data_IF_157272931346
#
_entry.id   IF_157272931346
#
_cell.length_a   1.000
_cell.length_b   1.000
_cell.length_c   1.000
_cell.angle_alpha   90.00
_cell.angle_beta   90.00
_cell.angle_gamma   90.00
#
_symmetry.space_group_name_H-M   'P 1'
#
loop_
_entity.id
_entity.type
_entity.pdbx_description
1 polymer ?
#
# COMPACT_ATOMS: atom_id res chain seq x y z
N UNK A 1 -6.96 2.38 -8.58
CA UNK A 1 -7.60 3.42 -9.76
C UNK A 1 -7.04 4.50 -9.78
N UNK A 2 -7.00 5.24 -11.08
CA UNK A 2 -5.76 5.95 -11.49
C UNK A 2 -5.93 7.54 -10.62
N UNK A 3 -7.35 7.66 -9.69
CA UNK A 3 -7.27 8.87 -9.21
C UNK A 3 -6.95 8.87 -7.76
N UNK A 4 -6.71 8.11 -7.24
CA UNK A 4 -5.73 7.74 -6.07
C UNK A 4 -4.18 8.05 -6.40
N UNK A 5 -3.73 8.27 -7.58
CA UNK A 5 -2.56 8.73 -7.77
C UNK A 5 -2.03 9.91 -6.99
N UNK A 6 -0.76 10.10 -6.33
CA UNK A 6 -0.05 11.09 -5.86
C UNK A 6 1.19 11.41 -6.71
N UNK A 7 1.61 12.80 -6.21
CA UNK A 7 2.97 13.06 -6.63
C UNK A 7 4.05 12.43 -5.59
N UNK A 8 5.00 11.46 -6.17
CA UNK A 8 6.29 10.62 -5.73
C UNK A 8 5.85 9.46 -4.89
N UNK A 9 4.77 8.73 -6.00
CA UNK A 9 4.50 7.72 -6.23
C UNK A 9 5.49 7.08 -7.29
N UNK A 10 5.93 5.80 -7.47
CA UNK A 10 6.96 5.25 -8.75
C UNK A 10 5.88 4.16 -9.44
N UNK A 11 5.95 3.78 -11.01
CA UNK A 11 5.71 3.16 -11.58
C UNK A 11 6.51 1.22 -11.26
N UNK A 12 5.53 0.46 -10.66
CA UNK A 12 6.28 -0.92 -10.29
C UNK A 12 6.14 -1.60 -12.14
N UNK A 13 5.42 -1.08 -13.15
CA UNK A 13 5.34 -1.71 -14.31
C UNK A 13 5.10 -0.43 -15.69
N UNK A 14 5.66 -1.30 -16.62
CA UNK A 14 5.49 0.13 -17.91
C UNK A 14 4.07 0.16 -18.16
N UNK A 15 4.16 1.35 -18.28
CA UNK A 15 2.47 1.96 -18.63
C UNK A 15 2.52 1.30 -20.68
N UNK A 16 1.83 0.35 -21.26
CA UNK A 16 1.84 0.31 -22.63
C UNK A 16 0.25 1.01 -23.35
N UNK A 17 0.43 0.85 -24.19
CA UNK A 17 -0.85 1.43 -25.27
C UNK A 17 -1.44 0.01 -25.55
N UNK A 18 -2.14 -0.28 -25.94
CA UNK A 18 -3.27 -1.09 -26.97
C UNK A 18 -2.31 -2.16 -27.64
N UNK A 19 -1.19 -1.31 -28.39
CA UNK A 19 -0.18 -1.98 -29.26
C UNK A 19 0.68 -2.52 -28.79
N UNK A 20 0.88 -2.51 -27.18
CA UNK A 20 2.65 -3.04 -26.99
C UNK A 20 3.35 -1.74 -26.11
N UNK A 21 3.30 -0.87 -27.38
CA UNK A 21 4.39 0.29 -26.64
C UNK A 21 4.08 0.54 -25.56
N UNK A 22 5.69 0.56 -24.71
CA UNK A 22 5.88 1.31 -24.08
C UNK A 22 5.79 3.18 -23.81
N UNK A 23 4.67 3.60 -22.95
CA UNK A 23 4.39 4.88 -22.85
C UNK A 23 5.20 5.23 -21.86
N UNK A 24 5.06 4.91 -20.57
CA UNK A 24 6.10 5.29 -19.51
C UNK A 24 6.60 4.04 -19.08
N UNK A 25 8.36 3.87 -18.93
CA UNK A 25 8.80 2.65 -18.70
C UNK A 25 8.75 2.52 -17.19
N UNK A 26 8.89 1.33 -16.25
CA UNK A 26 8.88 0.94 -15.27
C UNK A 26 10.27 1.83 -14.33
N UNK A 27 9.25 1.77 -13.15
CA UNK A 27 10.42 3.07 -12.30
C UNK A 27 10.07 4.67 -12.16
N UNK A 28 9.21 4.82 -13.12
CA UNK A 28 8.96 6.53 -13.63
C UNK A 28 8.47 7.14 -12.42
N UNK A 29 9.13 8.11 -11.77
CA UNK A 29 7.91 8.54 -11.14
C UNK A 29 7.29 9.48 -11.62
N UNK A 30 5.64 9.38 -10.50
CA UNK A 30 4.56 10.00 -10.66
C UNK A 30 4.61 11.54 -10.41
N UNK A 31 5.05 12.27 -11.43
CA UNK A 31 4.91 13.69 -10.76
C UNK A 31 3.35 14.54 -11.31
N UNK A 32 3.16 15.74 -10.89
CA UNK A 32 1.92 16.04 -11.34
C UNK A 32 1.67 15.87 -12.92
N UNK A 33 2.53 16.07 -13.79
CA UNK A 33 2.35 16.59 -15.39
C UNK A 33 1.92 15.16 -15.41
N UNK A 34 2.59 14.13 -15.07
CA UNK A 34 2.85 12.68 -15.42
C UNK A 34 1.39 11.91 -14.76
N UNK A 35 1.11 12.45 -13.67
CA UNK A 35 -0.35 11.82 -13.27
C UNK A 35 -1.33 12.71 -14.16
N UNK A 36 -1.34 14.00 -14.52
CA UNK A 36 -2.24 14.62 -15.52
C UNK A 36 -2.16 13.95 -17.11
N UNK A 37 -0.90 13.72 -17.58
CA UNK A 37 -1.32 13.18 -19.08
C UNK A 37 -1.56 11.25 -18.94
N UNK A 38 -1.48 10.79 -17.92
CA UNK A 38 -2.35 9.56 -17.50
C UNK A 38 -3.73 9.40 -17.63
N UNK A 39 -4.35 10.70 -16.80
CA UNK A 39 -5.37 10.54 -16.38
C UNK A 39 -6.00 11.19 -17.88
N UNK A 40 -5.18 11.95 -18.91
CA UNK A 40 -5.78 11.95 -20.41
C UNK A 40 -6.23 11.13 -21.21
N UNK A 41 -5.13 10.28 -21.27
CA UNK A 41 -4.85 8.87 -21.49
C UNK A 41 -6.23 7.69 -21.55
N UNK A 42 -7.06 8.38 -20.43
CA UNK A 42 -8.17 7.22 -20.22
C UNK A 42 -7.49 5.74 -19.47
N UNK A 43 -6.61 5.51 -19.21
CA UNK A 43 -6.05 4.14 -18.94
C UNK A 43 -6.61 3.89 -17.46
N UNK A 44 -7.29 2.25 -18.19
CA UNK A 44 -7.89 1.86 -16.81
C UNK A 44 -7.00 2.11 -15.06
N UNK A 45 -6.28 1.19 -15.44
CA UNK A 45 -5.07 1.09 -14.02
C UNK A 45 -3.86 1.40 -14.05
N UNK A 46 -2.91 1.05 -13.32
CA UNK A 46 -1.42 1.13 -13.40
C UNK A 46 -1.06 0.41 -12.18
N UNK A 47 0.13 0.08 -12.49
CA UNK A 47 0.82 -0.41 -11.08
C UNK A 47 2.00 0.10 -10.48
N UNK A 48 1.84 0.60 -9.05
CA UNK A 48 2.79 1.50 -8.16
C UNK A 48 3.67 0.22 -7.27
N UNK A 49 4.23 1.25 -7.37
CA UNK A 49 5.10 0.57 -5.73
C UNK A 49 4.55 0.80 -5.06
N UNK A 50 4.29 -0.54 -4.20
CA UNK A 50 3.34 -0.20 -2.55
C UNK A 50 4.55 -0.09 -1.63
N UNK A 51 4.45 1.34 -1.08
CA UNK A 51 5.02 1.61 0.31
C UNK A 51 4.19 0.62 1.50
N UNK A 52 4.42 -0.26 2.21
CA UNK A 52 3.32 -0.43 3.07
C UNK A 52 3.71 0.17 4.11
N UNK A 53 2.92 1.45 3.90
CA UNK A 53 2.52 2.60 5.15
C UNK A 53 1.63 2.43 5.76
N UNK A 54 1.38 2.26 6.83
CA UNK A 54 0.45 1.67 7.30
C UNK A 54 -0.82 3.21 7.17
N UNK A 55 -2.06 3.10 7.00
CA UNK A 55 -2.86 4.24 6.91
C UNK A 55 -3.29 5.05 8.50
N UNK A 56 -3.13 4.07 9.19
CA UNK A 56 -3.77 4.40 10.73
C UNK A 56 -2.25 4.56 11.46
N UNK A 57 -2.23 5.75 12.34
CA UNK A 57 -1.11 5.17 13.38
C UNK A 57 -1.09 4.24 14.50
N UNK A 58 0.12 3.95 14.24
CA UNK A 58 0.54 2.59 15.26
C UNK A 58 -0.31 2.66 16.71
N UNK A 59 -0.57 3.59 17.68
CA UNK A 59 -1.09 3.26 18.66
C UNK A 59 -2.66 3.32 18.35
N UNK A 60 -3.25 3.25 17.24
CA UNK A 60 -4.78 3.15 16.81
C UNK A 60 -4.80 1.49 16.50
N UNK A 61 -3.48 1.19 15.94
CA UNK A 61 -3.88 -0.42 15.48
C UNK A 61 -3.62 -1.17 16.54
N UNK A 62 -2.57 -1.06 17.37
CA UNK A 62 -2.55 -1.46 18.62
C UNK A 62 -3.70 -1.88 19.48
N UNK A 63 -4.55 -0.71 19.35
CA UNK A 63 -5.68 -1.10 20.57
C UNK A 63 -6.24 -1.70 19.73
N UNK A 64 -6.70 -1.48 18.47
CA UNK A 64 -7.81 -2.70 17.75
C UNK A 64 -7.22 -3.75 17.96
N UNK A 65 -5.94 -4.07 17.92
CA UNK A 65 -5.67 -5.64 17.86
C UNK A 65 -5.70 -6.10 19.64
N UNK A 66 -5.61 -4.94 20.63
CA UNK A 66 -6.03 -5.55 21.49
C UNK A 66 -7.03 -5.97 21.92
N UNK A 67 -8.19 -5.08 21.48
CA UNK A 67 -9.82 -5.47 21.69
C UNK A 67 -10.48 -6.86 20.64
N UNK A 68 -9.46 -6.73 19.68
CA UNK A 68 -9.68 -8.18 19.08
C UNK A 68 -9.46 -9.64 19.59
N UNK A 69 -8.29 -9.45 20.77
CA UNK A 69 -7.78 -10.08 21.45
C UNK A 69 -8.05 -10.53 22.88
N UNK A 70 -8.59 -9.60 23.04
CA UNK A 70 -9.62 -9.48 24.75
C UNK A 70 -9.97 -10.81 25.05
N UNK A 71 -10.57 -11.53 24.44
CA UNK A 71 -11.79 -12.60 24.53
C UNK A 71 -10.74 -13.71 24.78
N UNK A 72 -10.00 -14.17 24.02
CA UNK A 72 -8.52 -15.36 24.17
C UNK A 72 -7.77 -15.01 24.58
N UNK A 73 -7.54 -14.13 25.73
CA UNK A 73 -6.83 -13.92 26.58
C UNK A 73 -5.87 -15.37 27.51
N UNK A 74 -6.42 -16.73 27.60
CA UNK A 74 -6.65 -17.41 28.58
C UNK A 74 -6.21 -18.79 27.74
N UNK A 75 -5.90 -18.34 25.97
CA UNK A 75 -5.73 -19.64 25.23
C UNK A 75 -4.40 -19.25 24.76
N UNK A 76 -3.70 -20.19 25.10
CA UNK A 76 -2.01 -20.07 25.13
C UNK A 76 -1.85 -19.46 24.03
N UNK A 77 -2.41 -20.63 22.52
CA UNK A 77 -1.77 -20.11 21.04
C UNK A 77 -2.08 -18.73 20.77
N UNK A 78 -3.18 -18.07 21.33
CA UNK A 78 -4.07 -16.88 20.96
C UNK A 78 -3.19 -15.89 21.54
N UNK A 79 -2.60 -16.02 22.65
CA UNK A 79 -1.59 -15.29 23.51
C UNK A 79 -0.39 -15.26 22.31
N UNK A 80 0.48 -15.98 22.06
CA UNK A 80 1.13 -16.11 20.91
C UNK A 80 1.36 -15.53 19.58
N UNK A 81 -0.14 -15.78 18.91
CA UNK A 81 -0.79 -15.02 17.69
C UNK A 81 -0.42 -13.79 17.87
N UNK A 82 -1.05 -12.98 19.39
CA UNK A 82 -1.15 -11.98 19.21
C UNK A 82 0.32 -10.90 19.31
N UNK A 83 1.12 -12.14 20.16
CA UNK A 83 2.59 -11.18 19.91
C UNK A 83 3.11 -11.57 18.37
N UNK A 84 3.21 -12.24 17.88
CA UNK A 84 3.57 -12.00 16.62
C UNK A 84 3.14 -11.07 15.82
N UNK A 85 1.65 -10.88 15.99
CA UNK A 85 1.20 -9.89 14.97
C UNK A 85 1.26 -8.46 15.39
N UNK A 86 1.88 -8.34 16.69
CA UNK A 86 2.43 -6.80 17.09
C UNK A 86 3.72 -6.21 16.97
N UNK A 87 4.69 -7.54 16.84
CA UNK A 87 6.11 -7.52 16.32
C UNK A 87 5.89 -7.03 14.96
N UNK A 88 5.23 -7.64 14.17
CA UNK A 88 4.92 -7.50 12.53
C UNK A 88 4.14 -6.31 12.63
N UNK A 89 3.70 -5.75 13.17
CA UNK A 89 2.64 -4.41 13.06
C UNK A 89 3.63 -3.12 13.18
N UNK A 90 4.72 -3.32 14.41
CA UNK A 90 5.75 -2.58 14.71
C UNK A 90 6.39 -2.49 13.48
N UNK A 91 7.32 -3.69 13.18
CA UNK A 91 8.11 -3.10 11.76
C UNK A 91 7.02 -2.38 10.50
N UNK A 92 6.21 -2.38 10.16
CA UNK A 92 5.91 -1.45 9.43
C UNK A 92 5.87 0.44 9.43
N UNK A 93 6.21 0.52 10.90
CA UNK A 93 6.23 2.08 11.05
C UNK A 93 7.85 2.18 11.80
N UNK A 94 8.82 1.12 11.47
CA UNK A 94 9.82 1.68 11.21
C UNK A 94 10.79 2.05 10.14
#
# INVERSE_FOLDING_TARGET
MINNLKPGMKLAQPVQNESGMVILPEGTDLTLPVIERLCAMNIASIMIEGKMVPDKPKEVVLKEIDARFEKTINEKHMSMLKSILIEHVIDLYK
#
